data_IF_698324581757
#
_entry.id   IF_698324581757
#
_cell.length_a   1.000
_cell.length_b   1.000
_cell.length_c   1.000
_cell.angle_alpha   90.00
_cell.angle_beta   90.00
_cell.angle_gamma   90.00
#
_symmetry.space_group_name_H-M   'P 1'
#
loop_
_entity.id
_entity.type
_entity.pdbx_description
1 polymer ?
#
# COMPACT_ATOMS: atom_id res chain seq x y z
N UNK A 1 12.40 8.12 -26.41
CA UNK A 1 11.74 7.99 -24.85
C UNK A 1 10.65 9.05 -24.76
N UNK A 2 9.69 9.22 -24.87
CA UNK A 2 8.87 10.21 -24.19
C UNK A 2 8.95 11.01 -22.82
N UNK A 3 9.12 12.18 -23.01
CA UNK A 3 9.19 12.45 -21.71
C UNK A 3 8.41 13.20 -20.88
N UNK A 4 6.70 13.81 -21.43
CA UNK A 4 5.70 14.22 -21.25
C UNK A 4 4.65 14.34 -22.28
N UNK A 5 3.73 14.83 -22.22
CA UNK A 5 2.19 15.51 -22.72
C UNK A 5 1.77 16.85 -22.88
N UNK A 6 1.85 17.44 -23.65
CA UNK A 6 1.23 18.88 -22.98
C UNK A 6 -0.07 19.15 -23.61
N UNK A 7 -0.83 19.66 -22.15
CA UNK A 7 -0.57 20.04 -21.01
C UNK A 7 0.22 19.79 -19.64
N UNK A 8 -0.12 18.92 -19.81
CA UNK A 8 0.77 18.00 -18.44
C UNK A 8 1.71 18.25 -17.94
N UNK A 9 2.44 18.51 -18.81
CA UNK A 9 4.15 18.86 -18.61
C UNK A 9 4.45 19.89 -19.06
N UNK A 10 4.68 21.25 -18.96
CA UNK A 10 5.09 22.38 -19.28
C UNK A 10 6.56 22.27 -20.12
N UNK A 11 7.10 22.86 -21.17
CA UNK A 11 7.76 23.35 -21.67
C UNK A 11 9.52 23.68 -20.74
N UNK A 12 9.11 24.18 -19.85
CA UNK A 12 10.30 24.66 -18.82
C UNK A 12 10.72 23.17 -18.44
N UNK A 13 9.79 23.04 -17.29
CA UNK A 13 9.87 21.11 -17.63
C UNK A 13 10.26 20.34 -17.48
N UNK A 14 10.16 20.22 -19.57
CA UNK A 14 10.43 19.26 -20.81
C UNK A 14 12.14 19.30 -20.56
N UNK A 15 11.65 20.84 -20.89
CA UNK A 15 13.86 20.95 -21.04
C UNK A 15 14.38 20.32 -19.81
N UNK A 16 14.39 20.83 -18.64
CA UNK A 16 14.89 20.38 -17.55
C UNK A 16 14.82 18.78 -17.60
N UNK A 17 14.27 17.54 -17.71
CA UNK A 17 14.02 16.24 -17.69
C UNK A 17 15.13 16.26 -18.90
N UNK A 18 14.79 16.75 -20.10
CA UNK A 18 16.11 16.72 -20.95
C UNK A 18 17.31 16.66 -21.29
N UNK A 19 17.91 17.85 -20.19
CA UNK A 19 18.95 17.55 -20.05
C UNK A 19 19.79 16.83 -18.74
N UNK A 20 18.60 16.60 -17.53
CA UNK A 20 18.96 15.25 -17.22
C UNK A 20 19.31 14.19 -17.74
N UNK A 21 18.60 13.43 -18.69
CA UNK A 21 18.50 12.68 -19.65
C UNK A 21 19.73 12.67 -20.43
N UNK A 22 20.22 13.82 -20.56
CA UNK A 22 21.23 14.15 -21.43
C UNK A 22 22.97 13.60 -20.57
N UNK A 23 22.49 14.25 -19.35
CA UNK A 23 23.54 14.07 -18.78
C UNK A 23 23.40 12.24 -17.78
N UNK A 24 22.68 11.85 -17.68
CA UNK A 24 22.55 10.37 -17.70
C UNK A 24 23.23 9.56 -18.69
N UNK A 25 22.76 9.55 -20.02
CA UNK A 25 23.40 9.45 -21.29
C UNK A 25 24.75 9.96 -21.30
N UNK A 26 25.36 10.80 -21.09
CA UNK A 26 26.96 11.35 -20.93
C UNK A 26 27.30 10.34 -19.62
N UNK A 27 27.21 10.10 -18.83
CA UNK A 27 27.26 9.03 -17.63
C UNK A 27 27.53 7.79 -18.08
N UNK A 28 27.08 7.46 -19.13
CA UNK A 28 26.58 6.25 -19.68
C UNK A 28 25.82 4.51 -19.24
N UNK A 29 24.92 5.40 -18.12
CA UNK A 29 23.51 5.15 -17.51
C UNK A 29 22.54 5.21 -18.10
N UNK A 30 21.97 4.18 -18.37
CA UNK A 30 20.73 3.53 -19.10
C UNK A 30 19.60 4.53 -18.35
N UNK A 31 18.82 5.69 -18.61
CA UNK A 31 17.85 6.36 -18.22
C UNK A 31 16.52 4.97 -17.84
N UNK A 32 16.53 4.29 -18.15
CA UNK A 32 15.47 3.14 -18.25
C UNK A 32 15.77 2.21 -16.90
N UNK A 33 17.09 2.03 -16.54
CA UNK A 33 17.60 1.54 -15.42
C UNK A 33 17.20 2.41 -13.91
N UNK A 34 17.70 3.90 -14.19
CA UNK A 34 17.30 4.47 -13.29
C UNK A 34 15.66 4.90 -12.95
N UNK A 35 15.06 4.79 -14.15
CA UNK A 35 13.57 4.85 -13.42
C UNK A 35 13.06 3.49 -12.75
N UNK A 36 13.00 2.29 -13.47
CA UNK A 36 13.13 1.11 -12.59
C UNK A 36 13.61 0.63 -11.07
N UNK A 37 14.85 1.46 -11.00
CA UNK A 37 15.45 1.64 -9.54
C UNK A 37 14.30 2.65 -8.89
N UNK A 38 13.96 3.48 -9.50
CA UNK A 38 12.86 4.66 -8.74
C UNK A 38 11.37 4.02 -8.37
N UNK A 39 11.20 3.54 -9.51
CA UNK A 39 9.87 2.67 -9.15
C UNK A 39 9.87 1.57 -8.34
N UNK A 40 11.21 0.62 -8.12
CA UNK A 40 10.84 -0.44 -6.82
C UNK A 40 11.04 0.53 -5.60
N UNK A 41 11.94 1.37 -5.40
CA UNK A 41 11.83 2.21 -4.11
C UNK A 41 10.52 2.61 -3.87
N UNK A 42 10.20 3.01 -4.33
CA UNK A 42 8.43 3.78 -4.24
C UNK A 42 7.36 2.44 -3.98
N UNK A 43 7.51 1.24 -4.47
CA UNK A 43 7.42 0.07 -4.13
C UNK A 43 7.63 -0.36 -2.85
N UNK A 44 8.39 -0.27 -2.64
CA UNK A 44 8.96 -0.42 -1.27
C UNK A 44 8.94 0.51 0.00
N UNK A 45 8.42 1.45 -0.76
CA UNK A 45 7.83 2.64 0.51
C UNK A 45 6.59 2.49 0.73
N UNK A 46 5.72 2.44 -0.17
CA UNK A 46 4.62 2.30 -0.05
C UNK A 46 4.17 0.66 0.39
N UNK A 47 4.88 -0.95 0.00
CA UNK A 47 5.02 -2.08 1.16
C UNK A 47 5.27 -1.84 2.58
N UNK A 48 6.39 -0.58 2.88
CA UNK A 48 6.55 -0.30 4.16
C UNK A 48 5.50 0.03 4.65
N UNK A 49 5.09 1.33 4.03
CA UNK A 49 3.91 2.15 4.82
C UNK A 49 2.87 1.14 5.15
N UNK A 50 2.10 -0.03 4.13
CA UNK A 50 1.41 -0.96 4.49
C UNK A 50 1.44 -1.24 5.77
N UNK A 51 2.39 -2.30 5.88
CA UNK A 51 2.82 -3.40 6.75
C UNK A 51 3.34 -2.46 7.99
N UNK A 52 3.57 -1.35 7.91
CA UNK A 52 3.65 -0.75 9.34
C UNK A 52 2.46 -0.78 10.29
N UNK A 53 2.30 -2.44 10.51
CA UNK A 53 0.98 -1.92 11.70
C UNK A 53 1.70 -2.04 13.22
N UNK A 54 1.17 -0.64 13.84
CA UNK A 54 1.45 -0.56 15.44
C UNK A 54 1.33 -1.48 15.87
N UNK A 55 2.17 -1.57 16.97
CA UNK A 55 1.85 -2.65 18.03
C UNK A 55 0.46 -2.84 18.90
N UNK A 56 0.25 -1.70 19.24
CA UNK A 56 -1.03 -1.48 19.45
C UNK A 56 -2.51 -1.59 18.81
N UNK A 57 -2.16 -1.36 17.57
CA UNK A 57 -3.25 -1.45 16.41
C UNK A 57 -3.63 -2.92 15.99
N UNK A 58 -2.29 -4.19 16.18
CA UNK A 58 -2.20 -5.11 16.20
C UNK A 58 -2.69 -5.65 17.70
N UNK A 59 -2.77 -5.10 18.62
CA UNK A 59 -3.25 -5.96 20.07
C UNK A 59 -4.96 -5.43 20.20
N UNK A 60 -5.40 -4.02 19.55
CA UNK A 60 -6.82 -3.60 19.34
C UNK A 60 -7.40 -5.03 18.37
N UNK A 61 -6.73 -4.92 17.14
CA UNK A 61 -7.74 -6.38 16.07
C UNK A 61 -7.55 -7.45 17.03
N UNK A 62 -6.67 -8.00 17.65
CA UNK A 62 -6.77 -9.49 18.10
C UNK A 62 -7.57 -9.43 19.15
N UNK A 63 -7.69 -8.27 19.79
CA UNK A 63 -8.75 -8.28 20.92
C UNK A 63 -10.35 -8.30 20.44
N UNK A 64 -10.63 -7.55 19.82
CA UNK A 64 -12.04 -6.79 18.90
C UNK A 64 -12.24 -8.39 18.18
N UNK A 65 -11.46 -9.52 18.09
CA UNK A 65 -11.91 -10.62 17.18
C UNK A 65 -12.32 -11.46 18.08
N UNK A 66 -11.47 -11.79 19.21
CA UNK A 66 -11.35 -12.74 20.34
C UNK A 66 -12.84 -11.99 20.74
N UNK A 67 -13.31 -11.04 21.71
CA UNK A 67 -14.22 -10.26 22.20
C UNK A 67 -15.61 -10.84 21.02
N UNK A 68 -15.34 -10.60 19.91
CA UNK A 68 -16.56 -10.93 18.86
C UNK A 68 -17.14 -12.14 18.82
N UNK A 69 -16.02 -13.27 18.88
CA UNK A 69 -16.10 -14.75 18.64
C UNK A 69 -16.84 -15.29 19.99
N UNK A 70 -16.29 -15.01 21.33
CA UNK A 70 -16.87 -15.56 22.48
C UNK A 70 -18.83 -14.38 22.23
N UNK A 71 -18.93 -13.10 22.05
CA UNK A 71 -20.28 -13.13 21.88
C UNK A 71 -21.05 -13.70 20.86
N UNK A 72 -20.51 -14.12 19.96
CA UNK A 72 -21.05 -14.83 18.75
C UNK A 72 -21.71 -16.54 19.24
N UNK A 73 -20.97 -16.96 19.67
CA UNK A 73 -20.28 -17.99 20.50
C UNK A 73 -21.57 -18.11 21.77
N UNK A 74 -21.83 -17.27 22.69
CA UNK A 74 -23.00 -17.13 23.34
C UNK A 74 -24.45 -16.93 22.90
N UNK A 75 -24.51 -16.43 21.76
CA UNK A 75 -25.63 -15.74 21.44
C UNK A 75 -26.58 -17.09 20.54
N UNK A 76 -25.57 -17.81 20.19
CA UNK A 76 -25.64 -19.53 19.66
C UNK A 76 -25.75 -19.99 20.53
N UNK A 77 -25.32 -20.02 21.68
CA UNK A 77 -25.44 -21.11 23.32
C UNK A 77 -26.51 -21.13 23.60
N UNK A 78 -27.27 -19.75 23.72
CA UNK A 78 -28.19 -19.24 24.32
C UNK A 78 -29.68 -19.35 23.73
N UNK A 79 -29.31 -19.41 22.68
CA UNK A 79 -30.37 -19.06 21.19
C UNK A 79 -31.28 -20.69 21.02
N UNK A 80 -29.86 -21.74 20.68
CA UNK A 80 -29.99 -23.09 21.38
C UNK A 80 -30.98 -23.99 22.55
N UNK A 81 -30.52 -23.49 23.34
CA UNK A 81 -30.79 -24.04 24.64
C UNK A 81 -32.15 -23.22 25.06
N UNK A 82 -32.76 -22.52 23.96
CA UNK A 82 -34.22 -21.53 24.35
C UNK A 82 -34.89 -22.53 23.23
N UNK A 83 -34.18 -22.71 21.83
CA UNK A 83 -34.87 -23.91 21.14
C UNK A 83 -35.21 -25.42 21.87
N UNK A 84 -34.12 -25.49 22.30
CA UNK A 84 -34.41 -27.37 22.96
C UNK A 84 -35.45 -26.98 24.35
N UNK A 85 -35.77 -26.10 24.82
CA UNK A 85 -36.59 -25.50 26.25
C UNK A 85 -37.68 -25.52 25.14
N UNK A 86 -38.48 -25.22 24.14
CA UNK A 86 -39.67 -25.11 23.75
C UNK A 86 -40.16 -26.24 22.71
N UNK A 87 -39.29 -27.47 22.68
CA UNK A 87 -39.71 -28.43 22.07
C UNK A 87 -40.01 -29.17 23.48
#
# INVERSE_FOLDING_TARGET
MTIGVFPDLSIKEARKKVRELKILMAKGIDPREVKRQQQIAEDEKRLKARQEITFQELYYRYSNNVGNRYNQINFITCSTAMLISLN
#
